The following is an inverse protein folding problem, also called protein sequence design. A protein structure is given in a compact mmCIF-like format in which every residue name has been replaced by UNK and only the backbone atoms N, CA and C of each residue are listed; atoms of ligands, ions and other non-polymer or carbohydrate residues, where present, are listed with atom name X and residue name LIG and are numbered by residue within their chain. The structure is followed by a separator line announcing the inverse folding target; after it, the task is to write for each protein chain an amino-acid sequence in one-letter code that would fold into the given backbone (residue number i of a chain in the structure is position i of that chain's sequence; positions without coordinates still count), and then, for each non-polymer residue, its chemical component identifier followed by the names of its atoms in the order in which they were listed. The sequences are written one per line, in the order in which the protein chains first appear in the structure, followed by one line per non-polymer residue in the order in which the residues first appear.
data_IF_119908200302
#
_entry.id   IF_119908200302
#
_cell.length_a   1.000
_cell.length_b   1.000
_cell.length_c   1.000
_cell.angle_alpha   90.00
_cell.angle_beta   90.00
_cell.angle_gamma   90.00
#
_symmetry.space_group_name_H-M   'P 1'
#
loop_
_entity.id
_entity.type
_entity.pdbx_description
1 polymer ?
#
# COMPACT_ATOMS: atom_id res chain seq x y z
N UNK A 1 -8.43 32.37 -88.65
CA UNK A 1 -7.75 31.86 -87.39
C UNK A 1 -7.52 32.14 -86.12
N UNK A 2 -8.37 31.15 -85.35
CA UNK A 2 -8.71 31.28 -83.98
C UNK A 2 -7.89 30.65 -83.21
N UNK A 3 -6.85 31.74 -82.25
CA UNK A 3 -6.22 31.76 -81.31
C UNK A 3 -7.12 30.94 -80.08
N UNK A 4 -6.66 30.26 -79.28
CA UNK A 4 -6.62 29.19 -78.25
C UNK A 4 -6.17 30.25 -77.08
N UNK A 5 -6.78 30.55 -76.43
CA UNK A 5 -6.32 31.08 -74.42
C UNK A 5 -5.90 30.00 -73.88
N UNK A 6 -4.79 30.14 -73.72
CA UNK A 6 -4.73 29.06 -71.93
C UNK A 6 -5.14 29.51 -70.83
N UNK A 7 -6.19 28.44 -70.15
CA UNK A 7 -6.18 28.76 -68.56
C UNK A 7 -5.49 27.84 -67.96
N UNK A 8 -4.94 29.09 -67.07
CA UNK A 8 -3.91 27.94 -66.29
C UNK A 8 -5.22 27.77 -64.75
N UNK A 9 -5.35 26.62 -64.60
CA UNK A 9 -5.99 25.49 -63.17
C UNK A 9 -5.22 26.19 -62.04
N UNK A 10 -4.74 26.62 -60.90
CA UNK A 10 -4.49 26.95 -60.17
C UNK A 10 -5.14 25.74 -58.76
N UNK A 11 -4.80 24.86 -58.62
CA UNK A 11 -5.16 24.02 -57.71
C UNK A 11 -4.65 24.11 -56.31
N UNK A 12 -5.48 24.35 -55.22
CA UNK A 12 -4.64 24.53 -53.82
C UNK A 12 -4.40 23.21 -53.09
N UNK A 13 -3.25 22.86 -52.83
CA UNK A 13 -2.65 21.77 -52.06
C UNK A 13 -3.04 22.03 -51.01
N UNK A 14 -4.52 21.84 -50.23
CA UNK A 14 -4.73 21.76 -48.75
C UNK A 14 -3.61 20.40 -48.38
N UNK A 15 -2.32 20.58 -47.97
CA UNK A 15 -2.05 19.59 -46.70
C UNK A 15 -3.10 19.55 -45.75
N UNK A 16 -3.30 18.30 -45.69
CA UNK A 16 -3.89 17.74 -44.80
C UNK A 16 -3.00 17.47 -43.47
N UNK A 17 -3.06 18.05 -42.06
CA UNK A 17 -2.49 18.05 -41.17
C UNK A 17 -2.58 16.47 -40.43
N UNK A 18 -1.71 15.80 -40.57
CA UNK A 18 -1.93 13.90 -40.03
C UNK A 18 -2.37 14.50 -38.65
N UNK A 19 -3.35 13.50 -38.28
CA UNK A 19 -3.96 13.24 -36.73
C UNK A 19 -2.49 12.30 -35.86
N UNK A 20 -1.83 13.27 -35.47
CA UNK A 20 -1.26 13.00 -34.59
C UNK A 20 -1.43 12.38 -33.14
N UNK A 21 -2.81 13.24 -32.87
CA UNK A 21 -3.53 13.22 -31.45
C UNK A 21 -4.51 11.91 -31.74
N UNK A 22 -4.86 11.43 -32.29
CA UNK A 22 -5.72 9.91 -32.22
C UNK A 22 -4.18 8.97 -32.03
N UNK A 23 -3.50 8.88 -32.85
CA UNK A 23 -2.40 8.16 -32.49
C UNK A 23 -2.30 8.06 -30.97
N UNK A 24 -1.84 9.09 -30.36
CA UNK A 24 -1.08 9.32 -28.92
C UNK A 24 -2.71 9.29 -28.06
N UNK A 25 -3.62 9.21 -28.46
CA UNK A 25 -4.94 9.34 -27.39
C UNK A 25 -5.76 7.12 -27.55
N UNK A 26 -4.98 6.85 -28.58
CA UNK A 26 -5.26 5.54 -29.16
C UNK A 26 -3.88 4.52 -28.01
N UNK A 27 -2.95 5.23 -28.28
CA UNK A 27 -1.75 4.77 -27.13
C UNK A 27 -2.43 5.04 -25.89
N UNK A 28 -2.36 5.85 -25.28
CA UNK A 28 -2.59 5.80 -24.12
C UNK A 28 -4.44 5.01 -23.63
N UNK A 29 -5.16 5.07 -24.58
CA UNK A 29 -6.17 4.01 -24.47
C UNK A 29 -6.02 2.39 -23.96
N UNK A 30 -4.79 2.09 -24.75
CA UNK A 30 -4.01 1.33 -25.16
C UNK A 30 -3.45 0.68 -23.66
N UNK A 31 -2.61 1.46 -23.27
CA UNK A 31 -2.27 1.39 -22.25
C UNK A 31 -2.96 1.59 -20.90
N UNK A 32 -3.87 2.24 -20.48
CA UNK A 32 -5.10 2.74 -19.75
C UNK A 32 -5.83 0.96 -19.54
N UNK A 33 -6.34 0.29 -20.64
CA UNK A 33 -6.72 -0.99 -20.95
C UNK A 33 -5.77 -2.15 -20.09
N UNK A 34 -4.49 -2.05 -20.92
CA UNK A 34 -3.42 -3.12 -20.63
C UNK A 34 -3.40 -2.80 -18.57
N UNK A 35 -3.00 -1.67 -18.22
CA UNK A 35 -2.65 -1.16 -16.54
C UNK A 35 -3.87 -1.54 -16.21
N UNK A 36 -5.22 -2.01 -16.48
CA UNK A 36 -6.14 -2.22 -15.67
C UNK A 36 -7.11 -3.85 -15.98
N UNK A 37 -6.13 -4.74 -16.70
CA UNK A 37 -5.82 -5.72 -16.52
C UNK A 37 -5.46 -6.74 -15.23
N UNK A 38 -6.29 -7.23 -14.14
CA UNK A 38 -5.80 -7.54 -12.98
C UNK A 38 -5.66 -6.25 -11.79
N UNK A 39 -6.40 -5.43 -12.33
CA UNK A 39 -6.27 -3.93 -11.52
C UNK A 39 -6.96 -4.10 -10.25
N UNK A 40 -7.85 -5.42 -9.71
CA UNK A 40 -8.07 -5.91 -8.63
C UNK A 40 -6.57 -6.50 -7.94
N UNK A 41 -5.97 -7.26 -8.27
CA UNK A 41 -5.39 -7.48 -7.83
C UNK A 41 -3.94 -6.57 -7.97
N UNK A 42 -3.86 -5.29 -8.46
CA UNK A 42 -3.03 -4.38 -8.45
C UNK A 42 -3.44 -3.50 -7.17
N UNK A 43 -4.56 -3.26 -7.22
CA UNK A 43 -5.24 -2.43 -6.21
C UNK A 43 -4.97 -3.00 -4.80
N UNK A 44 -5.36 -4.59 -4.31
CA UNK A 44 -4.47 -5.20 -3.42
C UNK A 44 -2.88 -5.55 -3.40
N UNK A 45 -2.44 -5.38 -4.22
CA UNK A 45 -0.73 -5.02 -4.09
C UNK A 45 -0.28 -3.94 -3.14
N UNK A 46 -0.80 -2.88 -3.34
CA UNK A 46 -0.44 -1.75 -2.07
C UNK A 46 -0.90 -1.25 -1.33
N UNK A 47 -0.11 -0.27 -0.17
CA UNK A 47 -1.23 0.16 0.63
C UNK A 47 -1.21 1.74 -0.46
N UNK A 48 -2.50 2.05 -0.38
CA UNK A 48 -2.79 3.55 -1.31
C UNK A 48 -2.69 5.02 -0.51
N UNK A 49 -1.98 5.77 -0.52
CA UNK A 49 -1.68 6.65 0.51
C UNK A 49 -1.73 8.14 -0.57
N UNK A 50 -2.54 9.34 0.41
CA UNK A 50 -3.21 10.68 0.05
C UNK A 50 -3.31 11.31 0.96
N UNK A 51 -2.39 12.60 0.85
CA UNK A 51 -2.70 13.70 1.73
C UNK A 51 -3.97 14.56 1.23
N UNK A 52 -4.53 14.87 2.12
CA UNK A 52 -5.90 15.89 1.96
C UNK A 52 -5.82 16.87 2.39
N UNK A 53 -6.49 18.11 2.63
CA UNK A 53 -6.46 19.80 2.86
C UNK A 53 -6.59 19.33 4.06
N UNK A 54 -5.58 20.06 4.48
CA UNK A 54 -5.53 20.15 6.44
C UNK A 54 -5.61 19.15 7.51
N UNK A 55 -5.62 17.62 6.98
CA UNK A 55 -5.86 16.55 7.59
C UNK A 55 -4.17 16.33 8.54
N UNK A 56 -4.40 16.04 9.74
CA UNK A 56 -3.35 15.75 10.56
C UNK A 56 -2.54 14.23 9.96
N UNK A 57 -2.74 13.59 9.20
CA UNK A 57 -2.72 11.93 8.76
C UNK A 57 -3.06 12.00 7.46
N UNK A 58 -2.47 11.05 6.54
CA UNK A 58 -2.86 10.67 5.64
C UNK A 58 -4.06 10.26 5.42
N UNK A 59 -4.87 10.12 4.09
CA UNK A 59 -5.97 9.13 4.13
C UNK A 59 -5.35 7.72 3.44
N UNK A 60 -5.61 6.81 4.20
CA UNK A 60 -4.91 5.65 3.56
C UNK A 60 -5.77 4.31 3.24
N UNK A 61 -5.85 3.67 1.80
CA UNK A 61 -6.60 2.56 1.15
C UNK A 61 -5.92 1.31 1.33
N UNK A 62 -6.68 0.00 1.95
CA UNK A 62 -6.15 -1.07 2.12
C UNK A 62 -7.12 -2.07 1.00
N UNK A 63 -6.86 -2.30 -0.05
CA UNK A 63 -7.87 -3.24 -0.26
C UNK A 63 -7.19 -4.73 -0.29
N UNK A 64 -7.74 -5.44 0.21
CA UNK A 64 -8.32 -6.75 0.15
C UNK A 64 -8.42 -7.97 -0.63
N UNK A 65 -7.48 -9.01 -0.68
CA UNK A 65 -8.38 -9.90 -1.71
C UNK A 65 -9.60 -10.74 -1.35
N UNK A 66 -10.16 -10.29 -0.14
CA UNK A 66 -11.34 -10.70 0.15
C UNK A 66 -12.38 -9.99 0.11
N UNK A 67 -12.16 -8.71 -0.44
CA UNK A 67 -12.80 -8.07 -1.13
C UNK A 67 -13.57 -6.67 -0.24
N UNK A 68 -12.80 -6.58 0.71
CA UNK A 68 -12.97 -5.54 1.89
C UNK A 68 -11.64 -4.05 1.28
N UNK A 69 -12.26 -2.69 1.60
CA UNK A 69 -11.67 -2.02 1.74
C UNK A 69 -11.48 -1.25 2.94
N UNK A 70 -10.69 -1.44 3.55
CA UNK A 70 -10.30 -1.00 4.69
C UNK A 70 -9.61 1.05 4.51
N UNK A 71 -10.23 1.85 5.36
CA UNK A 71 -9.97 2.95 4.88
C UNK A 71 -9.47 3.98 6.58
N UNK A 72 -8.49 3.79 6.64
CA UNK A 72 -7.63 4.90 7.78
C UNK A 72 -7.37 6.20 7.37
N UNK A 73 -8.13 6.62 8.58
CA UNK A 73 -7.90 8.41 8.23
C UNK A 73 -7.45 9.25 9.67
N UNK A 74 -7.41 10.24 9.86
CA UNK A 74 -6.69 11.02 11.03
C UNK A 74 -7.41 10.37 12.22
N UNK A 75 -8.56 9.93 12.32
CA UNK A 75 -9.25 9.82 13.44
C UNK A 75 -10.15 8.43 13.03
N UNK A 76 -10.86 8.60 12.25
CA UNK A 76 -11.61 7.09 12.34
C UNK A 76 -11.33 6.38 11.31
N UNK A 77 -11.33 4.79 11.55
CA UNK A 77 -11.06 3.76 10.39
C UNK A 77 -12.33 3.98 9.87
N UNK A 78 -12.56 3.65 8.49
CA UNK A 78 -13.68 2.82 7.87
C UNK A 78 -13.74 2.05 7.34
N UNK A 79 -14.69 1.13 6.52
CA UNK A 79 -14.74 -0.27 5.99
C UNK A 79 -15.77 -0.33 5.04
N UNK A 80 -15.29 -0.65 3.70
CA UNK A 80 -16.40 -1.19 2.61
C UNK A 80 -16.09 -2.34 2.09
N UNK A 81 -17.17 -3.40 1.72
CA UNK A 81 -16.99 -4.16 0.22
C UNK A 81 -16.19 -3.18 -0.77
N UNK A 82 -15.42 -4.05 -1.51
CA UNK A 82 -14.86 -3.78 -2.89
C UNK A 82 -15.05 -4.63 -3.97
N UNK A 83 -14.98 -4.07 -4.99
CA UNK A 83 -14.42 -4.84 -6.27
C UNK A 83 -14.44 -4.28 -7.36
N UNK A 84 -13.83 -4.82 -8.74
CA UNK A 84 -13.62 -3.67 -10.30
C UNK A 84 -14.71 -4.34 -10.90
N UNK A 85 -15.58 -3.17 -11.28
CA UNK A 85 -16.58 -3.73 -12.00
C UNK A 85 -16.76 -2.74 -13.47
N UNK A 86 -16.14 -2.97 -14.50
CA UNK A 86 -16.35 -2.06 -15.69
C UNK A 86 -15.22 -0.46 -15.84
N UNK A 87 -13.96 -1.30 -15.12
CA UNK A 87 -13.38 -0.02 -14.83
C UNK A 87 -13.50 0.94 -13.69
N UNK A 88 -14.31 0.45 -12.72
CA UNK A 88 -14.56 1.50 -11.42
C UNK A 88 -14.43 0.56 -10.38
N UNK A 89 -14.37 0.80 -9.36
CA UNK A 89 -14.02 0.68 -8.13
C UNK A 89 -15.70 0.85 -7.49
N UNK A 90 -16.48 -0.13 -7.15
CA UNK A 90 -17.78 -0.34 -6.75
C UNK A 90 -17.51 -0.94 -5.19
N UNK A 91 -18.12 0.05 -4.18
CA UNK A 91 -18.20 -0.14 -3.20
C UNK A 91 -19.61 -0.41 -2.23
N UNK A 92 -19.93 -0.79 -1.18
CA UNK A 92 -20.83 -1.29 -0.72
C UNK A 92 -21.05 -0.12 0.21
N UNK A 93 -22.50 -0.15 1.26
CA UNK A 93 -22.30 0.99 2.56
C UNK A 93 -21.06 0.63 3.48
N UNK A 94 -20.88 2.02 3.78
CA UNK A 94 -19.72 2.46 4.65
C UNK A 94 -20.18 2.13 5.96
N UNK A 95 -18.90 1.49 6.93
CA UNK A 95 -19.45 1.90 8.07
C UNK A 95 -17.94 2.33 8.82
N UNK A 96 -18.16 3.21 9.56
CA UNK A 96 -16.74 3.93 10.56
C UNK A 96 -16.93 3.62 12.22
N UNK A 97 -15.91 3.64 12.49
CA UNK A 97 -15.63 4.53 13.91
C UNK A 97 -16.54 6.13 14.05
N UNK A 98 -16.68 5.68 15.68
CA UNK A 98 -17.25 7.01 16.16
C UNK A 98 -16.47 7.79 17.63
N UNK A 99 -15.46 8.06 16.91
CA UNK A 99 -14.37 9.16 18.19
C UNK A 99 -14.97 10.13 17.44
N UNK A 100 -14.30 11.08 18.55
CA UNK A 100 -15.09 12.73 18.85
C UNK A 100 -13.36 13.41 17.97
N UNK A 101 -13.40 13.82 16.80
CA UNK A 101 -12.52 14.29 15.69
C UNK A 101 -12.60 15.97 15.98
N UNK A 102 -11.23 16.75 15.80
CA UNK A 102 -10.85 17.65 15.42
C UNK A 102 -11.74 18.01 13.96
N UNK A 103 -11.83 19.13 13.39
CA UNK A 103 -12.69 19.74 12.54
C UNK A 103 -12.06 19.13 10.96
N UNK A 104 -10.67 19.00 10.64
CA UNK A 104 -10.06 18.65 10.07
C UNK A 104 -10.29 17.54 9.26
N UNK A 105 -9.95 16.44 10.62
CA UNK A 105 -10.16 15.33 10.39
C UNK A 105 -11.64 14.55 10.17
N UNK A 106 -12.64 15.26 10.55
CA UNK A 106 -14.36 15.35 10.03
C UNK A 106 -14.36 15.61 8.69
N UNK A 107 -13.46 16.77 8.18
CA UNK A 107 -13.16 16.96 6.55
C UNK A 107 -12.68 15.83 5.77
N UNK A 108 -11.82 15.31 6.30
CA UNK A 108 -10.70 13.92 5.69
C UNK A 108 -11.72 13.08 5.27
N UNK A 109 -12.70 12.54 6.77
CA UNK A 109 -13.63 11.63 7.00
C UNK A 109 -14.53 12.00 5.71
N UNK A 110 -15.58 12.73 5.26
CA UNK A 110 -16.27 13.32 4.53
C UNK A 110 -15.44 13.21 3.44
N UNK A 111 -14.17 13.63 2.61
CA UNK A 111 -13.77 13.34 1.64
C UNK A 111 -13.72 11.56 1.55
N UNK A 112 -13.57 10.52 2.45
CA UNK A 112 -13.33 9.66 2.60
C UNK A 112 -14.62 8.59 1.95
N UNK A 113 -16.02 9.22 2.83
CA UNK A 113 -17.20 8.90 2.55
C UNK A 113 -18.17 9.36 1.23
N UNK A 114 -17.70 10.79 0.69
CA UNK A 114 -17.76 11.37 -0.63
C UNK A 114 -17.14 10.15 -1.75
N UNK A 115 -16.08 9.43 -1.68
CA UNK A 115 -15.49 8.56 -2.90
C UNK A 115 -16.44 7.23 -2.16
N UNK A 116 -16.48 6.46 -1.05
CA UNK A 116 -16.77 5.22 -1.12
C UNK A 116 -18.25 4.57 -0.42
N UNK A 117 -18.70 5.59 -0.13
CA UNK A 117 -20.47 5.21 0.47
C UNK A 117 -21.11 4.78 -0.79
N UNK A 118 -21.43 3.78 -0.95
CA UNK A 118 -21.96 3.10 -1.76
C UNK A 118 -21.89 3.60 -3.17
N UNK A 119 -20.78 3.35 -3.79
CA UNK A 119 -20.34 3.95 -4.69
C UNK A 119 -19.99 3.20 -6.35
N UNK A 120 -20.00 3.88 -7.47
CA UNK A 120 -19.22 3.29 -8.79
C UNK A 120 -17.93 4.25 -8.94
N UNK A 121 -17.01 4.19 -8.86
CA UNK A 121 -16.27 5.59 -8.76
C UNK A 121 -14.98 5.20 -9.89
N UNK A 122 -15.13 6.03 -10.74
CA UNK A 122 -13.84 6.07 -12.36
C UNK A 122 -12.74 5.97 -11.42
N UNK A 123 -11.61 5.44 -11.73
CA UNK A 123 -10.20 5.35 -11.15
C UNK A 123 -9.03 5.35 -12.78
N UNK A 124 -8.07 5.51 -12.11
CA UNK A 124 -6.61 5.56 -13.12
C UNK A 124 -5.64 4.98 -12.27
N UNK A 125 -4.81 3.64 -13.05
CA UNK A 125 -3.90 3.71 -12.42
C UNK A 125 -2.56 4.13 -13.15
N UNK A 126 -1.39 4.40 -12.44
CA UNK A 126 0.10 4.79 -13.20
C UNK A 126 0.63 3.51 -12.60
N UNK A 127 1.51 3.09 -13.60
CA UNK A 127 2.23 1.67 -13.23
C UNK A 127 3.71 2.07 -13.65
N UNK A 128 3.71 3.27 -13.97
CA UNK A 128 5.12 3.83 -14.24
C UNK A 128 6.43 3.72 -13.84
N UNK A 129 6.20 4.26 -12.48
CA UNK A 129 6.85 4.27 -11.23
C UNK A 129 6.94 3.12 -10.44
N UNK A 130 7.41 1.67 -10.45
CA UNK A 130 7.17 0.85 -10.00
C UNK A 130 7.62 0.94 -8.25
N UNK A 131 7.97 1.98 -7.78
CA UNK A 131 8.22 2.26 -6.15
C UNK A 131 7.50 3.04 -6.18
N UNK A 132 7.21 4.37 -6.84
CA UNK A 132 5.34 4.85 -6.49
C UNK A 132 4.52 5.32 -7.52
N UNK A 133 3.81 3.88 -7.92
CA UNK A 133 2.79 3.96 -8.58
C UNK A 133 1.31 5.03 -8.16
N UNK A 134 0.68 5.19 -9.09
CA UNK A 134 -0.26 5.90 -8.68
C UNK A 134 -1.76 6.11 -9.03
N UNK A 135 -2.97 5.76 -8.31
CA UNK A 135 -4.13 5.61 -7.70
C UNK A 135 -5.10 7.00 -7.73
N UNK A 136 -5.56 7.13 -9.59
CA UNK A 136 -6.10 8.26 -8.93
C UNK A 136 -7.36 7.58 -9.13
N UNK A 137 -8.72 7.96 -8.16
CA UNK A 137 -9.88 8.75 -8.04
C UNK A 137 -10.62 9.47 -8.15
N UNK A 138 -11.79 9.71 -8.78
CA UNK A 138 -12.18 10.55 -8.97
C UNK A 138 -13.90 10.73 -8.72
N UNK A 139 -13.87 12.09 -7.47
CA UNK A 139 -15.37 11.93 -6.90
C UNK A 139 -16.47 12.10 -7.68
N UNK A 140 -17.65 11.69 -6.91
CA UNK A 140 -19.02 12.49 -7.85
C UNK A 140 -19.25 14.07 -8.06
N UNK A 141 -18.31 14.69 -7.21
CA UNK A 141 -18.39 15.83 -7.62
C UNK A 141 -17.00 16.50 -8.71
N UNK A 142 -16.24 15.64 -9.31
CA UNK A 142 -15.64 15.83 -10.49
C UNK A 142 -14.03 16.35 -9.80
N UNK A 143 -14.24 15.76 -8.33
CA UNK A 143 -12.22 16.08 -7.85
C UNK A 143 -11.47 15.25 -7.87
N UNK A 144 -10.45 15.59 -8.60
CA UNK A 144 -9.24 13.81 -8.33
C UNK A 144 -8.39 13.73 -7.10
N UNK A 145 -8.26 12.65 -6.59
CA UNK A 145 -7.41 12.44 -5.83
C UNK A 145 -6.48 11.40 -6.13
N UNK A 146 -5.24 11.59 -6.07
CA UNK A 146 -4.21 10.88 -6.40
C UNK A 146 -3.55 10.53 -5.23
N UNK A 147 -3.45 8.84 -5.25
CA UNK A 147 -2.52 7.98 -3.71
C UNK A 147 -1.73 7.57 -4.72
N UNK A 148 -0.46 7.65 -3.80
CA UNK A 148 0.47 6.72 -3.95
C UNK A 148 0.64 5.63 -3.31
N UNK A 149 1.21 4.34 -4.68
CA UNK A 149 1.73 3.34 -3.46
C UNK A 149 2.96 2.99 -3.12
N UNK A 150 2.39 2.33 -1.89
CA UNK A 150 3.83 1.67 -1.48
C UNK A 150 3.44 -0.11 -1.28
N UNK A 151 4.00 -1.01 -1.83
CA UNK A 151 3.70 -2.25 -2.14
C UNK A 151 4.06 -3.00 -0.59
N UNK A 152 2.93 -3.76 -0.72
CA UNK A 152 2.98 -4.73 -0.05
C UNK A 152 4.04 -5.77 0.12
N UNK A 153 3.97 -6.27 1.76
CA UNK A 153 5.05 -7.29 1.98
C UNK A 153 5.11 -8.39 1.58
N UNK A 154 3.83 -9.25 1.43
CA UNK A 154 2.95 -10.21 0.64
C UNK A 154 3.21 -9.74 -1.16
N UNK A 155 3.21 -8.91 -1.61
CA UNK A 155 3.32 -8.60 -2.87
C UNK A 155 5.49 -8.42 -3.26
N UNK A 156 5.92 -7.84 -2.21
CA UNK A 156 7.01 -7.65 -2.38
C UNK A 156 7.88 -9.11 -2.20
N UNK A 157 7.71 -9.89 -1.41
CA UNK A 157 8.38 -11.15 -1.22
C UNK A 157 7.30 -12.20 -1.67
N UNK A 158 6.30 -11.77 -2.37
CA UNK A 158 5.45 -13.21 -3.32
C UNK A 158 5.27 -14.28 -2.59
N UNK A 159 5.19 -13.94 -0.89
CA UNK A 159 4.53 -15.38 -0.34
C UNK A 159 3.65 -15.03 0.53
N UNK A 160 2.87 -15.62 1.12
CA UNK A 160 2.37 -15.54 2.43
C UNK A 160 3.07 -15.11 4.01
N UNK A 161 2.66 -14.31 4.53
CA UNK A 161 2.29 -14.05 5.85
C UNK A 161 2.59 -15.04 6.72
N UNK A 162 3.44 -15.18 7.60
CA UNK A 162 3.12 -16.32 8.64
C UNK A 162 3.47 -15.53 9.64
N UNK A 163 2.47 -15.38 10.65
CA UNK A 163 2.48 -15.08 11.78
C UNK A 163 3.16 -15.53 12.74
N UNK A 164 4.32 -14.90 13.40
CA UNK A 164 5.08 -15.09 14.70
C UNK A 164 5.03 -14.22 15.89
N UNK A 165 5.07 -14.79 17.02
CA UNK A 165 5.54 -13.23 17.71
C UNK A 165 6.84 -13.70 18.57
N UNK A 166 8.04 -12.47 18.92
CA UNK A 166 8.65 -12.46 19.16
C UNK A 166 8.77 -11.95 20.79
N UNK A 167 9.31 -11.85 21.94
CA UNK A 167 9.74 -11.57 23.04
C UNK A 167 11.28 -10.77 22.69
N UNK A 168 11.41 -9.54 22.51
CA UNK A 168 12.34 -9.34 22.40
C UNK A 168 13.23 -8.14 24.03
N UNK A 169 14.30 -8.62 24.29
CA UNK A 169 15.06 -8.13 25.25
C UNK A 169 15.32 -6.97 25.48
N UNK A 170 15.03 -5.75 26.38
CA UNK A 170 15.97 -4.96 26.55
C UNK A 170 17.45 -4.41 26.19
N UNK A 171 18.56 -5.61 26.05
CA UNK A 171 19.18 -6.17 25.51
C UNK A 171 19.83 -6.77 24.70
N UNK A 172 20.87 -6.46 24.10
CA UNK A 172 21.03 -6.67 22.70
C UNK A 172 22.25 -7.54 22.88
N UNK A 173 23.33 -8.05 21.73
CA UNK A 173 24.29 -8.67 22.44
C UNK A 173 25.25 -8.88 21.14
N UNK A 174 26.37 -8.66 21.13
CA UNK A 174 27.53 -8.58 20.07
C UNK A 174 27.38 -9.88 19.32
N UNK A 175 27.27 -10.23 17.84
CA UNK A 175 27.67 -11.19 17.74
C UNK A 175 27.97 -11.09 16.10
N UNK A 176 28.29 -12.23 15.32
CA UNK A 176 28.37 -12.53 13.92
C UNK A 176 27.62 -13.07 13.12
N UNK A 177 27.04 -12.28 12.36
CA UNK A 177 26.88 -12.92 11.25
C UNK A 177 27.80 -12.93 9.96
N UNK A 178 27.26 -12.42 8.64
CA UNK A 178 28.08 -12.33 7.60
C UNK A 178 29.17 -10.95 8.02
N UNK A 179 28.91 -9.92 8.79
CA UNK A 179 29.75 -8.98 9.34
C UNK A 179 29.65 -9.34 11.14
N UNK A 180 30.50 -8.35 11.57
CA UNK A 180 30.43 -8.73 13.29
C UNK A 180 29.02 -7.14 13.60
N UNK A 181 28.14 -7.50 14.46
CA UNK A 181 27.19 -6.30 14.62
C UNK A 181 26.05 -6.76 15.87
N UNK A 182 25.16 -5.71 16.23
CA UNK A 182 25.15 -6.10 17.53
C UNK A 182 23.37 -6.86 17.27
N UNK A 183 23.40 -7.82 17.58
CA UNK A 183 21.51 -8.73 17.33
C UNK A 183 20.91 -8.24 18.80
N UNK A 184 19.35 -8.36 18.30
CA UNK A 184 18.50 -8.58 19.30
C UNK A 184 18.64 -10.04 20.07
N UNK A 185 18.38 -10.29 21.29
CA UNK A 185 18.00 -11.36 21.73
C UNK A 185 16.25 -11.53 22.08
N UNK A 186 15.65 -12.62 21.10
CA UNK A 186 14.24 -13.23 21.35
C UNK A 186 14.18 -14.46 22.06
N UNK A 187 13.18 -14.87 21.66
CA UNK A 187 12.42 -16.09 22.20
C UNK A 187 10.85 -16.00 21.79
N UNK A 188 10.83 -17.28 21.21
CA UNK A 188 9.54 -17.47 20.41
C UNK A 188 8.28 -17.77 21.41
N UNK A 189 7.07 -16.83 21.56
CA UNK A 189 5.84 -17.00 21.82
C UNK A 189 4.89 -17.69 21.23
N UNK A 190 4.41 -18.50 21.70
CA UNK A 190 3.18 -19.22 20.39
C UNK A 190 1.39 -18.75 21.56
N UNK A 191 0.40 -18.62 20.91
CA UNK A 191 -0.69 -18.17 21.35
C UNK A 191 -1.50 -18.81 20.03
N UNK A 192 -2.84 -19.04 21.34
CA UNK A 192 -3.75 -19.78 20.71
C UNK A 192 -4.85 -19.00 19.84
N UNK A 193 -5.90 -19.43 19.06
CA UNK A 193 -6.67 -19.02 18.28
C UNK A 193 -7.42 -17.68 18.99
N UNK A 194 -8.06 -17.70 20.40
CA UNK A 194 -8.42 -16.82 21.21
C UNK A 194 -7.23 -15.82 21.61
N UNK A 195 -6.47 -15.87 21.50
CA UNK A 195 -5.18 -14.94 21.85
C UNK A 195 -4.64 -14.92 23.08
N UNK A 196 -4.86 -16.56 23.82
CA UNK A 196 -4.10 -16.49 25.25
C UNK A 196 -2.75 -17.30 25.05
N UNK A 197 -1.59 -16.68 25.73
CA UNK A 197 -0.13 -17.47 25.64
C UNK A 197 -0.44 -19.05 26.31
N UNK A 198 0.73 -19.73 25.20
CA UNK A 198 0.36 -21.20 25.38
C UNK A 198 1.76 -21.74 25.10
N UNK A 199 2.47 -20.97 24.85
CA UNK A 199 4.05 -21.34 24.88
C UNK A 199 5.26 -20.27 24.84
N UNK A 200 6.12 -20.30 25.70
CA UNK A 200 6.99 -18.80 25.58
C UNK A 200 8.63 -20.21 26.09
N UNK A 201 9.23 -20.14 24.89
CA UNK A 201 10.50 -20.65 25.01
C UNK A 201 11.17 -20.18 25.88
N UNK A 202 12.10 -20.85 26.70
CA UNK A 202 12.72 -20.74 28.08
C UNK A 202 14.04 -20.06 27.81
N UNK A 203 14.71 -20.40 27.02
CA UNK A 203 15.85 -19.96 26.32
C UNK A 203 15.71 -18.36 25.42
N UNK A 204 16.70 -17.56 25.70
CA UNK A 204 17.02 -16.58 24.84
C UNK A 204 18.10 -17.07 23.70
N UNK A 205 17.62 -16.58 22.28
CA UNK A 205 18.21 -16.97 21.23
C UNK A 205 18.63 -15.39 20.42
N UNK A 206 19.66 -15.83 19.75
CA UNK A 206 20.22 -14.12 19.05
C UNK A 206 19.50 -14.14 17.62
N UNK A 207 18.54 -13.31 17.61
CA UNK A 207 18.27 -13.15 16.17
C UNK A 207 19.16 -12.02 15.39
N UNK A 208 19.57 -12.51 14.36
CA UNK A 208 20.69 -11.86 13.47
C UNK A 208 20.18 -11.46 12.34
N UNK A 209 19.08 -11.05 12.24
CA UNK A 209 18.19 -10.71 11.39
C UNK A 209 17.53 -8.97 11.61
N UNK A 210 17.28 -8.62 10.88
CA UNK A 210 16.33 -6.90 11.27
C UNK A 210 15.14 -7.33 10.80
N UNK A 211 14.24 -6.42 11.48
CA UNK A 211 12.51 -6.96 11.23
C UNK A 211 12.08 -5.32 10.71
N UNK A 212 12.16 -5.20 9.66
CA UNK A 212 11.35 -4.11 8.96
C UNK A 212 10.04 -3.46 9.73
N UNK A 213 10.57 -2.30 9.46
CA UNK A 213 9.47 -1.62 10.81
C UNK A 213 9.67 -1.49 12.09
N UNK A 214 10.34 -2.34 12.81
CA UNK A 214 11.06 -2.01 14.04
C UNK A 214 12.06 -2.07 14.84
N UNK A 215 12.04 -0.82 15.73
CA UNK A 215 13.06 -0.08 16.46
C UNK A 215 13.13 -0.26 17.46
N UNK A 216 14.18 -1.05 18.18
CA UNK A 216 14.55 -2.18 19.70
C UNK A 216 14.51 -0.98 20.23
N UNK A 217 14.23 -0.80 21.54
CA UNK A 217 14.38 0.07 22.67
C UNK A 217 14.52 -0.67 24.19
N UNK A 218 16.03 -0.17 24.30
CA UNK A 218 16.58 -0.67 25.62
C UNK A 218 15.77 -0.29 26.81
N UNK A 219 14.81 0.43 27.31
CA UNK A 219 14.06 1.12 28.18
C UNK A 219 13.10 -0.13 28.53
N UNK A 220 12.65 -1.02 27.30
CA UNK A 220 11.09 -2.07 27.48
C UNK A 220 11.65 -3.35 26.98
N UNK A 221 10.97 -4.45 27.37
CA UNK A 221 10.45 -5.54 26.79
C UNK A 221 9.83 -5.45 26.14
N UNK A 222 9.49 -5.93 24.69
CA UNK A 222 8.71 -6.21 23.85
C UNK A 222 7.86 -7.30 23.41
N UNK A 223 7.10 -7.62 23.73
CA UNK A 223 6.51 -8.61 22.67
C UNK A 223 5.66 -8.40 21.08
N UNK A 224 6.75 -8.68 20.01
CA UNK A 224 6.18 -7.89 18.85
C UNK A 224 5.69 -9.10 18.09
N UNK A 225 4.23 -9.28 17.34
CA UNK A 225 3.43 -9.65 16.58
C UNK A 225 4.39 -9.35 15.04
N UNK A 226 5.01 -10.41 14.35
CA UNK A 226 5.73 -10.46 13.23
C UNK A 226 5.39 -10.95 11.94
N UNK A 227 5.24 -10.56 10.57
CA UNK A 227 5.16 -10.99 9.95
C UNK A 227 6.14 -11.53 9.23
N UNK A 228 6.38 -13.38 9.10
CA UNK A 228 7.27 -13.78 8.16
C UNK A 228 7.52 -14.06 6.71
N UNK A 229 7.67 -13.86 6.09
CA UNK A 229 7.46 -14.30 4.64
C UNK A 229 8.59 -14.85 4.08
N UNK A 230 8.74 -15.76 3.42
CA UNK A 230 9.77 -16.55 2.47
C UNK A 230 10.42 -16.01 1.66
N UNK A 231 11.71 -15.61 1.75
CA UNK A 231 11.92 -15.05 0.51
C UNK A 231 12.64 -16.20 -0.78
N UNK A 232 12.34 -15.68 -1.94
CA UNK A 232 12.69 -16.83 -2.76
C UNK A 232 14.51 -16.15 -3.63
N UNK A 233 14.83 -17.35 -3.55
CA UNK A 233 16.08 -17.39 -4.18
C UNK A 233 17.34 -16.54 -3.12
N UNK A 234 17.01 -16.55 -1.98
CA UNK A 234 18.32 -15.92 -1.25
C UNK A 234 19.46 -16.17 -1.38
N UNK A 235 20.73 -15.21 -1.02
CA UNK A 235 21.63 -15.12 -0.97
C UNK A 235 22.51 -16.60 0.11
N UNK A 236 23.69 -16.90 -0.36
CA UNK A 236 24.10 -18.31 0.66
C UNK A 236 24.25 -18.09 2.20
N UNK A 237 24.31 -16.92 2.32
CA UNK A 237 24.72 -15.95 3.90
C UNK A 237 23.47 -15.07 4.12
N UNK A 238 22.57 -15.53 3.77
CA UNK A 238 21.02 -14.52 4.03
C UNK A 238 20.04 -15.61 4.34
N UNK A 239 19.04 -14.66 5.14
CA UNK A 239 18.05 -15.83 5.95
C UNK A 239 16.99 -16.08 4.65
N UNK A 240 16.73 -17.35 4.56
CA UNK A 240 15.23 -17.53 3.88
C UNK A 240 13.81 -16.78 3.98
N UNK A 241 14.52 -16.00 5.08
CA UNK A 241 13.27 -15.44 5.50
C UNK A 241 13.53 -13.84 5.53
N UNK A 242 12.18 -12.73 5.50
CA UNK A 242 12.26 -11.84 5.95
C UNK A 242 11.40 -11.79 7.07
N UNK A 243 11.58 -10.26 7.75
CA UNK A 243 10.73 -10.18 9.06
C UNK A 243 9.95 -8.80 8.74
N UNK A 244 8.68 -8.67 9.01
CA UNK A 244 7.81 -7.58 9.01
C UNK A 244 6.86 -6.92 10.12
N UNK A 245 7.47 -5.80 10.67
CA UNK A 245 6.44 -5.54 12.20
C UNK A 245 5.20 -5.87 11.66
N UNK A 246 4.11 -6.10 12.21
CA UNK A 246 3.02 -6.03 11.97
C UNK A 246 2.34 -4.90 13.43
N UNK A 247 2.40 -5.56 14.44
CA UNK A 247 2.09 -4.95 15.61
C UNK A 247 3.03 -4.76 17.21
N UNK A 248 3.31 -4.38 18.11
CA UNK A 248 3.89 -4.02 19.12
C UNK A 248 2.07 -4.84 20.05
N UNK A 249 2.02 -5.80 20.93
CA UNK A 249 1.37 -6.67 21.77
C UNK A 249 1.21 -6.49 22.66
N UNK A 250 2.88 -6.34 23.13
CA UNK A 250 2.69 -5.96 24.73
C UNK A 250 4.17 -5.40 25.08
N UNK A 251 3.96 -4.70 25.96
CA UNK A 251 6.00 -3.46 26.17
C UNK A 251 5.23 -3.45 27.86
N UNK A 252 6.92 -3.71 28.25
CA UNK A 252 6.91 -3.64 29.76
C UNK A 252 8.50 -3.17 29.85
N UNK A 253 8.00 -1.79 30.82
CA UNK A 253 9.34 -1.05 31.21
C UNK A 253 10.05 -1.65 32.30
N UNK A 254 11.26 -1.50 31.61
CA UNK A 254 12.36 -1.70 32.92
C UNK A 254 12.83 -1.02 33.85
N UNK A 255 12.27 -1.50 35.07
CA UNK A 255 12.39 -0.76 36.37
C UNK A 255 14.42 -0.35 36.23
N UNK A 256 14.80 0.85 36.28
CA UNK A 256 16.27 0.40 36.09
C UNK A 256 17.13 1.61 35.07
N UNK A 257 16.81 2.92 34.60
CA UNK A 257 17.08 4.13 34.42
C UNK A 257 16.51 5.49 34.64
N UNK A 258 16.67 6.38 35.60
CA UNK A 258 16.79 7.20 36.33
C UNK A 258 18.55 7.60 36.41
#
# INVERSE_FOLDING_TARGET
MKLKLLALALFPLALTACQSSEIQKVGDLAVSVLQQQNADQTLANYHWSANTADAPKPLVLKFDKAGRLGISTSCNGMGTSWKVENNQIVTGNLAATQMACEPKAMAQEKVAADLFENRKVPFVLNLNDPQAPTLTIVSVKGEKIVFTGKQTAESKYQSEGETIFLEISPETKACTGVTAQTCLQVREIKYADNGVKTQVNKDWTLFYNSIEGFTHNPKERQIVRIKRYEVKNPAADHSKYAYVQDMIIERETVKGSL
#
